data_IF_350434925861
#
_entry.id   IF_350434925861
#
_cell.length_a   1.000
_cell.length_b   1.000
_cell.length_c   1.000
_cell.angle_alpha   90.00
_cell.angle_beta   90.00
_cell.angle_gamma   90.00
#
_symmetry.space_group_name_H-M   'P 1'
#
loop_
_entity.id
_entity.type
_entity.pdbx_description
1 polymer ?
#
# COMPACT_ATOMS: atom_id res chain seq x y z
N UNK A 1 12.82 -23.49 -3.35
CA UNK A 1 11.88 -24.33 -3.15
C UNK A 1 11.13 -23.98 -4.70
N UNK A 2 10.12 -25.69 -5.05
CA UNK A 2 9.96 -25.67 -6.39
C UNK A 2 8.40 -26.11 -5.43
N UNK A 3 7.42 -25.22 -5.53
CA UNK A 3 6.13 -26.13 -5.36
C UNK A 3 4.91 -25.59 -6.05
N UNK A 4 4.03 -26.71 -6.77
CA UNK A 4 2.92 -26.52 -8.13
C UNK A 4 1.91 -25.95 -6.99
N UNK A 5 1.52 -24.95 -7.47
CA UNK A 5 0.32 -23.91 -6.51
C UNK A 5 -0.85 -23.83 -7.83
N UNK A 6 -2.10 -24.27 -7.48
CA UNK A 6 -3.17 -23.57 -8.20
C UNK A 6 -3.50 -22.40 -7.70
N UNK A 7 -3.35 -21.42 -8.96
CA UNK A 7 -3.73 -20.01 -9.21
C UNK A 7 -4.98 -19.67 -9.68
N UNK A 8 -5.35 -18.46 -9.64
CA UNK A 8 -6.97 -18.44 -10.68
C UNK A 8 -5.82 -17.53 -11.45
N UNK A 9 -6.80 -17.94 -12.65
CA UNK A 9 -5.79 -16.86 -14.21
C UNK A 9 -5.89 -15.33 -13.73
N UNK A 10 -6.68 -14.95 -12.71
CA UNK A 10 -6.72 -13.37 -12.85
C UNK A 10 -4.99 -13.22 -12.00
N UNK A 11 -4.43 -13.70 -10.94
CA UNK A 11 -3.36 -13.51 -10.35
C UNK A 11 -2.23 -13.82 -11.47
N UNK A 12 -2.25 -14.71 -12.23
CA UNK A 12 -1.14 -15.07 -13.25
C UNK A 12 -1.21 -13.93 -14.56
N UNK A 13 -2.51 -13.28 -14.80
CA UNK A 13 -2.46 -12.19 -15.66
C UNK A 13 -1.77 -11.10 -15.21
N UNK A 14 -1.87 -10.77 -13.88
CA UNK A 14 -1.11 -9.97 -12.81
C UNK A 14 -0.14 -10.27 -12.70
N UNK A 15 0.73 -11.03 -12.31
CA UNK A 15 2.47 -11.97 -12.60
C UNK A 15 2.83 -11.33 -13.75
N UNK A 16 2.52 -11.68 -15.16
CA UNK A 16 3.01 -11.77 -16.20
C UNK A 16 2.99 -10.45 -16.69
N UNK A 17 2.14 -9.31 -16.33
CA UNK A 17 2.25 -7.59 -16.56
C UNK A 17 3.24 -7.27 -15.91
N UNK A 18 3.72 -7.62 -14.37
CA UNK A 18 4.69 -7.48 -13.82
C UNK A 18 6.39 -7.66 -14.47
N UNK A 19 6.02 -8.87 -14.73
CA UNK A 19 7.27 -8.82 -15.34
C UNK A 19 7.84 -9.05 -16.96
N UNK A 20 6.55 -8.34 -17.63
CA UNK A 20 6.83 -7.55 -18.69
C UNK A 20 7.03 -6.49 -18.82
N UNK A 21 6.64 -5.59 -17.39
CA UNK A 21 7.16 -3.97 -16.78
C UNK A 21 8.46 -4.33 -16.18
N UNK A 22 9.03 -5.43 -16.25
CA UNK A 22 10.37 -5.41 -15.30
C UNK A 22 10.60 -5.20 -14.43
N UNK A 23 9.12 -5.30 -13.77
CA UNK A 23 9.20 -5.36 -11.64
C UNK A 23 9.64 -6.64 -11.30
N UNK A 24 9.98 -7.95 -12.35
CA UNK A 24 10.12 -9.37 -11.03
C UNK A 24 10.75 -9.93 -12.30
N UNK A 25 11.53 -10.55 -11.98
CA UNK A 25 12.51 -11.24 -12.65
C UNK A 25 12.25 -12.62 -13.32
N UNK A 26 10.81 -13.13 -12.61
CA UNK A 26 9.97 -14.13 -12.87
C UNK A 26 8.68 -14.56 -12.49
N UNK A 27 7.61 -15.23 -13.17
CA UNK A 27 6.37 -15.25 -13.07
C UNK A 27 6.00 -15.93 -11.54
N UNK A 28 7.05 -16.69 -10.72
CA UNK A 28 6.86 -17.33 -9.54
C UNK A 28 7.44 -16.00 -8.29
N UNK A 29 8.47 -15.24 -9.23
CA UNK A 29 8.87 -14.04 -8.00
C UNK A 29 7.79 -12.70 -8.05
N UNK A 30 7.30 -12.78 -8.92
CA UNK A 30 6.14 -11.70 -9.01
C UNK A 30 4.62 -11.97 -8.20
N UNK A 31 4.44 -13.75 -8.49
CA UNK A 31 3.15 -14.60 -7.42
C UNK A 31 3.79 -14.07 -5.76
N UNK A 32 4.86 -14.27 -5.37
CA UNK A 32 5.24 -14.60 -4.30
C UNK A 32 4.80 -13.22 -3.85
N UNK A 33 5.89 -12.10 -4.66
CA UNK A 33 5.26 -10.28 -4.42
C UNK A 33 3.89 -10.21 -4.00
N UNK A 34 3.31 -10.45 -4.70
CA UNK A 34 1.85 -10.74 -4.53
C UNK A 34 1.16 -10.79 -3.56
N UNK A 35 1.78 -12.00 -3.14
CA UNK A 35 1.15 -12.37 -2.09
C UNK A 35 1.44 -11.84 -0.49
N UNK A 36 2.80 -11.73 -0.88
CA UNK A 36 3.20 -11.46 0.39
C UNK A 36 2.77 -9.57 0.66
N UNK A 37 2.67 -8.47 -0.54
CA UNK A 37 1.43 -7.27 -0.73
C UNK A 37 0.12 -7.61 0.03
N UNK A 38 -0.44 -9.07 -0.48
CA UNK A 38 -1.83 -9.19 0.03
C UNK A 38 -1.84 -9.61 1.53
N UNK A 39 -0.78 -10.15 2.23
CA UNK A 39 -0.28 -10.41 3.41
C UNK A 39 -0.70 -8.93 4.04
N UNK A 40 0.61 -8.10 3.83
CA UNK A 40 1.10 -7.10 4.47
C UNK A 40 -0.40 -5.81 4.55
N UNK A 41 -1.09 -5.85 3.62
CA UNK A 41 -2.33 -5.14 3.14
C UNK A 41 -3.40 -5.45 4.69
N UNK A 42 -3.70 -6.83 5.05
CA UNK A 42 -4.28 -7.61 5.65
C UNK A 42 -3.89 -7.50 6.83
N UNK A 43 -2.43 -6.99 7.37
CA UNK A 43 -2.16 -7.08 8.78
C UNK A 43 -2.20 -5.67 8.89
N UNK A 44 -2.12 -4.43 8.34
CA UNK A 44 -2.13 -3.18 8.78
C UNK A 44 -3.76 -2.81 9.15
N UNK A 45 -4.27 -2.50 10.51
CA UNK A 45 -5.56 -2.55 10.49
C UNK A 45 -5.83 -1.58 9.99
N UNK A 46 -7.51 -1.47 8.97
CA UNK A 46 -7.55 -0.96 8.02
C UNK A 46 -7.40 0.69 8.41
N UNK A 47 -7.13 1.61 7.20
CA UNK A 47 -6.84 3.13 7.37
C UNK A 47 -8.42 3.79 8.53
N UNK A 48 -8.11 4.32 9.73
CA UNK A 48 -9.02 4.42 10.07
C UNK A 48 -9.71 5.49 10.19
N UNK A 49 -11.27 4.73 9.23
CA UNK A 49 -12.25 5.51 8.78
C UNK A 49 -13.32 5.20 9.76
N UNK A 50 -12.90 6.06 11.10
CA UNK A 50 -13.74 6.22 12.50
C UNK A 50 -15.30 6.83 11.88
N UNK A 51 -15.42 7.00 10.53
CA UNK A 51 -16.93 6.75 9.98
C UNK A 51 -17.42 7.04 8.72
N UNK A 52 -16.15 6.69 7.94
CA UNK A 52 -16.32 6.69 6.24
C UNK A 52 -15.73 7.46 5.97
N UNK A 53 -15.16 9.06 6.59
CA UNK A 53 -14.20 10.10 6.76
C UNK A 53 -12.59 8.67 6.42
N UNK A 54 -12.23 9.39 5.02
CA UNK A 54 -10.83 9.06 5.01
C UNK A 54 -9.69 10.24 6.12
N UNK A 55 -9.43 9.68 6.87
CA UNK A 55 -7.93 10.40 8.09
C UNK A 55 -7.08 10.14 7.17
N UNK A 56 -6.05 11.03 7.17
CA UNK A 56 -4.82 10.86 6.98
C UNK A 56 -4.14 10.59 8.64
N UNK A 57 -3.54 9.43 8.80
CA UNK A 57 -2.53 8.45 9.37
C UNK A 57 -2.05 9.82 10.31
N UNK A 58 -2.09 10.03 11.83
CA UNK A 58 -1.83 11.27 12.64
C UNK A 58 -0.19 10.55 12.74
N UNK A 59 0.58 11.68 12.51
CA UNK A 59 2.47 11.46 12.76
C UNK A 59 2.54 12.25 13.90
N UNK A 60 2.96 11.37 14.80
CA UNK A 60 3.84 11.99 16.23
C UNK A 60 4.93 12.81 15.52
N UNK A 61 4.38 14.56 16.36
CA UNK A 61 5.58 15.88 16.30
C UNK A 61 4.33 16.70 15.56
N UNK A 62 3.29 16.40 14.39
CA UNK A 62 2.70 17.15 13.59
C UNK A 62 1.71 17.75 14.34
N UNK A 63 1.83 18.05 15.36
CA UNK A 63 0.51 18.91 15.53
C UNK A 63 0.76 20.35 15.37
N UNK A 64 -0.40 20.77 14.62
CA UNK A 64 -1.10 21.86 14.21
C UNK A 64 -1.39 22.71 15.49
N UNK A 65 -0.44 23.71 15.72
CA UNK A 65 -0.84 25.25 16.62
C UNK A 65 -1.80 25.94 16.40
N UNK A 66 -1.97 27.21 16.78
CA UNK A 66 -2.77 28.29 16.69
C UNK A 66 -1.66 29.05 16.60
N UNK A 67 -0.96 29.06 17.17
CA UNK A 67 0.73 30.26 16.74
C UNK A 67 1.43 29.79 14.82
N UNK A 68 1.42 28.55 14.73
CA UNK A 68 1.45 27.69 13.33
C UNK A 68 0.57 28.01 12.35
N UNK A 69 -0.58 28.42 12.58
CA UNK A 69 -1.93 28.49 11.45
C UNK A 69 -1.84 30.56 11.37
N UNK A 70 -1.73 31.41 12.52
CA UNK A 70 -1.26 32.28 12.44
C UNK A 70 -0.49 32.90 11.59
N UNK A 71 0.99 32.31 11.40
CA UNK A 71 1.77 32.37 10.94
C UNK A 71 1.70 32.25 9.54
N UNK A 72 1.03 31.36 9.15
CA UNK A 72 1.21 31.30 7.82
C UNK A 72 0.21 32.04 7.10
N UNK A 73 -0.71 32.38 7.71
CA UNK A 73 -1.76 33.17 7.26
C UNK A 73 -1.75 35.08 7.02
N UNK A 74 -0.20 35.04 7.59
CA UNK A 74 0.70 36.65 7.65
C UNK A 74 1.40 36.72 6.06
N UNK A 75 1.63 35.35 5.58
CA UNK A 75 2.33 35.44 4.45
C UNK A 75 1.85 35.07 3.11
N UNK A 76 0.22 36.09 3.24
CA UNK A 76 -0.20 36.61 2.01
C UNK A 76 -0.16 37.88 1.92
#
# INVERSE_FOLDING_TARGET
MRTTLDISPRVLAAARARVNAGLNASIGEAVSYLATLGIDTTQSPGRPTDRGLILLPAAPGHVITNDMVEDAMLDE
#
